data_IF_905116075248
#
_entry.id   IF_905116075248
#
_cell.length_a   1.000
_cell.length_b   1.000
_cell.length_c   1.000
_cell.angle_alpha   90.00
_cell.angle_beta   90.00
_cell.angle_gamma   90.00
#
_symmetry.space_group_name_H-M   'P 1'
#
loop_
_entity.id
_entity.type
_entity.pdbx_description
1 polymer ?
#
# COMPACT_ATOMS: atom_id res chain seq x y z
N UNK A 1 -28.26 -12.90 58.87
CA UNK A 1 -27.34 -11.77 57.95
C UNK A 1 -26.23 -10.98 58.82
N UNK A 2 -25.09 -11.13 58.09
CA UNK A 2 -25.10 -10.25 56.59
C UNK A 2 -24.12 -11.09 55.59
N UNK A 3 -24.79 -10.93 54.05
CA UNK A 3 -24.40 -11.30 53.19
C UNK A 3 -22.54 -10.66 52.67
N UNK A 4 -21.63 -10.87 52.53
CA UNK A 4 -20.82 -10.24 51.65
C UNK A 4 -20.43 -11.30 50.35
N UNK A 5 -21.19 -10.43 49.11
CA UNK A 5 -20.63 -10.97 48.02
C UNK A 5 -19.08 -10.71 47.27
N UNK A 6 -18.49 -11.57 47.06
CA UNK A 6 -17.03 -11.22 46.57
C UNK A 6 -17.55 -11.41 45.07
N UNK A 7 -17.68 -10.08 44.55
CA UNK A 7 -17.31 -9.34 43.53
C UNK A 7 -16.22 -9.80 42.81
N UNK A 8 -15.77 -10.68 41.62
CA UNK A 8 -14.98 -10.46 40.74
C UNK A 8 -14.82 -9.39 40.03
N UNK A 9 -13.88 -8.25 40.29
CA UNK A 9 -13.10 -7.51 39.58
C UNK A 9 -13.35 -7.95 38.22
N UNK A 10 -14.54 -7.34 37.15
CA UNK A 10 -13.81 -7.71 35.30
C UNK A 10 -12.98 -7.09 34.89
N UNK A 11 -11.76 -7.44 35.03
CA UNK A 11 -10.47 -7.07 34.31
C UNK A 11 -10.69 -7.22 33.03
N UNK A 12 -11.02 -5.88 32.50
CA UNK A 12 -11.40 -6.57 31.28
C UNK A 12 -10.23 -5.50 30.58
N UNK A 13 -9.41 -7.00 30.50
CA UNK A 13 -8.04 -7.97 29.74
C UNK A 13 -8.22 -6.74 28.31
N UNK A 14 -8.32 -5.58 27.77
CA UNK A 14 -8.02 -5.10 26.71
C UNK A 14 -7.19 -6.27 25.88
N UNK A 15 -7.80 -7.35 25.35
CA UNK A 15 -6.43 -8.29 24.36
C UNK A 15 -5.88 -7.30 23.40
N UNK A 16 -4.87 -6.71 23.80
CA UNK A 16 -3.92 -5.85 22.40
C UNK A 16 -4.77 -6.09 20.96
N UNK A 17 -5.62 -5.17 20.43
CA UNK A 17 -6.12 -5.43 19.35
C UNK A 17 -4.59 -6.25 18.26
N UNK A 18 -4.12 -6.63 17.99
CA UNK A 18 -2.92 -6.97 17.15
C UNK A 18 -2.56 -5.89 16.39
N UNK A 19 -1.82 -5.31 15.97
CA UNK A 19 -1.35 -3.88 15.01
C UNK A 19 -1.62 -5.26 13.79
N UNK A 20 -2.13 -4.23 13.06
CA UNK A 20 -3.10 -4.92 11.51
C UNK A 20 -1.79 -5.46 10.56
N UNK A 21 -2.07 -6.93 10.26
CA UNK A 21 -0.60 -7.28 9.55
C UNK A 21 -0.43 -6.71 7.99
N UNK A 22 -0.99 -5.59 8.30
CA UNK A 22 -1.15 -4.66 6.18
C UNK A 22 0.69 -4.64 6.15
N UNK A 23 0.60 -4.70 5.04
CA UNK A 23 1.83 -4.45 4.07
C UNK A 23 1.64 -2.81 2.54
N UNK A 24 2.26 -2.43 2.36
CA UNK A 24 1.77 -1.61 1.01
C UNK A 24 3.24 -1.88 0.43
N UNK A 25 3.20 -1.63 -1.05
CA UNK A 25 4.23 -1.16 -2.11
C UNK A 25 3.69 -0.02 -2.79
N UNK A 26 4.80 0.31 -3.60
CA UNK A 26 4.77 1.43 -4.94
C UNK A 26 5.03 0.52 -5.68
N UNK A 27 4.48 0.78 -7.02
CA UNK A 27 4.47 -0.16 -8.18
C UNK A 27 5.15 0.99 -9.14
N UNK A 28 6.41 0.29 -9.68
CA UNK A 28 7.34 1.34 -10.50
C UNK A 28 7.31 0.91 -11.78
N UNK A 29 7.53 1.43 -12.95
CA UNK A 29 7.96 1.42 -14.67
C UNK A 29 8.76 1.85 -14.71
N UNK A 30 9.27 1.53 -15.60
CA UNK A 30 10.42 2.32 -16.68
C UNK A 30 9.88 3.97 -17.17
N UNK A 31 11.00 4.96 -16.14
CA UNK A 31 11.32 6.10 -16.60
C UNK A 31 12.35 6.50 -18.15
N UNK A 32 11.81 6.95 -18.74
CA UNK A 32 12.70 6.68 -20.16
C UNK A 32 14.16 7.67 -20.22
N UNK A 33 13.47 9.06 -19.54
CA UNK A 33 14.62 9.67 -19.15
C UNK A 33 15.93 9.49 -18.50
N UNK A 34 15.45 8.47 -17.15
CA UNK A 34 16.25 8.11 -16.38
C UNK A 34 16.76 6.89 -16.39
N UNK A 35 16.66 6.01 -17.26
CA UNK A 35 16.85 4.99 -18.27
C UNK A 35 16.43 3.73 -17.04
N UNK A 36 15.42 3.53 -15.56
CA UNK A 36 15.38 3.36 -14.49
C UNK A 36 13.83 2.76 -14.30
N UNK A 37 13.53 1.99 -13.38
CA UNK A 37 12.18 1.52 -12.80
C UNK A 37 11.47 2.83 -12.14
N UNK A 38 11.41 3.78 -12.07
CA UNK A 38 11.39 5.03 -11.08
C UNK A 38 9.99 5.45 -10.92
N UNK A 39 9.43 5.36 -12.11
CA UNK A 39 8.14 6.25 -12.26
C UNK A 39 7.02 5.24 -11.80
N UNK A 40 6.11 6.03 -10.31
CA UNK A 40 5.21 4.87 -9.73
C UNK A 40 3.83 5.26 -10.76
N UNK A 41 3.16 4.09 -10.69
CA UNK A 41 1.98 3.61 -11.58
C UNK A 41 0.73 3.25 -10.43
N UNK A 42 0.77 2.91 -9.37
CA UNK A 42 0.01 2.27 -8.53
C UNK A 42 0.33 1.93 -6.89
N UNK A 43 -0.37 1.97 -6.22
CA UNK A 43 0.04 1.72 -4.60
C UNK A 43 -0.99 0.24 -4.16
N UNK A 44 0.16 -0.40 -4.29
CA UNK A 44 -0.98 -2.10 -3.78
C UNK A 44 -0.50 -2.35 -2.13
N UNK A 45 -1.62 -2.96 -1.51
CA UNK A 45 -1.55 -3.65 -0.41
C UNK A 45 -2.35 -4.30 -0.18
N UNK A 46 -2.15 -5.13 0.27
CA UNK A 46 -2.25 -6.56 0.98
C UNK A 46 -2.21 -6.94 2.74
N UNK A 47 -2.92 -7.57 3.18
CA UNK A 47 -3.26 -8.19 4.48
C UNK A 47 -2.76 -9.11 4.58
N UNK A 48 -1.91 -9.44 4.97
CA UNK A 48 -0.91 -10.91 5.78
C UNK A 48 -1.66 -11.80 6.72
N UNK A 49 -2.30 -10.89 7.38
CA UNK A 49 -3.06 -11.39 8.66
C UNK A 49 -4.24 -12.27 7.88
N UNK A 50 -4.26 -12.47 6.90
CA UNK A 50 -5.41 -13.18 6.21
C UNK A 50 -5.19 -13.78 4.98
N UNK A 51 -5.23 -14.97 4.76
CA UNK A 51 -4.98 -15.82 3.85
C UNK A 51 -5.27 -15.78 2.46
N UNK A 52 -6.36 -14.92 2.80
CA UNK A 52 -7.48 -14.70 1.21
C UNK A 52 -8.31 -13.40 0.82
N UNK A 53 -7.42 -12.47 1.93
CA UNK A 53 -8.07 -10.94 1.42
C UNK A 53 -7.73 -10.71 0.25
N UNK A 54 -8.60 -9.95 -0.64
CA UNK A 54 -8.39 -9.41 -1.98
C UNK A 54 -7.34 -8.21 -1.98
N UNK A 55 -6.35 -7.93 -2.77
CA UNK A 55 -5.20 -6.71 -3.06
C UNK A 55 -6.42 -5.38 -2.81
N UNK A 56 -5.72 -4.83 -2.52
CA UNK A 56 -5.96 -3.19 -2.38
C UNK A 56 -4.96 -2.46 -3.58
N UNK A 57 -5.41 -2.05 -4.45
CA UNK A 57 -4.72 -1.60 -5.61
C UNK A 57 -5.69 0.03 -5.63
N UNK A 58 -4.45 0.92 -5.90
CA UNK A 58 -4.29 2.13 -5.78
C UNK A 58 -3.94 2.86 -7.32
N UNK A 59 -4.30 2.95 -8.24
CA UNK A 59 -3.71 3.75 -9.64
C UNK A 59 -3.49 5.16 -9.50
N UNK A 60 -3.03 5.50 -10.13
CA UNK A 60 -2.46 6.71 -10.20
C UNK A 60 -2.95 7.40 -11.84
N UNK A 61 -3.87 8.11 -11.75
CA UNK A 61 -4.72 8.63 -12.24
C UNK A 61 -4.70 8.56 -14.11
N UNK A 62 -3.50 9.57 -14.15
CA UNK A 62 -3.02 9.40 -15.81
C UNK A 62 -1.94 8.64 -16.34
N UNK A 63 -1.61 7.64 -15.68
CA UNK A 63 -0.44 6.49 -16.32
C UNK A 63 -1.49 5.46 -16.62
N UNK A 64 -1.78 5.43 -17.54
CA UNK A 64 -2.73 4.47 -18.25
C UNK A 64 -2.44 3.18 -19.09
N UNK A 65 -1.42 3.69 -19.78
CA UNK A 65 -0.34 2.62 -20.83
C UNK A 65 0.52 2.27 -19.98
N UNK A 66 1.36 3.03 -19.65
CA UNK A 66 2.08 2.63 -18.94
C UNK A 66 2.59 1.91 -17.91
N UNK A 67 1.10 1.58 -17.02
CA UNK A 67 0.55 0.71 -16.05
C UNK A 67 0.43 -0.83 -16.76
N UNK A 68 0.58 -0.94 -17.76
CA UNK A 68 -0.16 -2.43 -18.63
C UNK A 68 0.86 -3.85 -17.89
N UNK A 69 1.76 -3.11 -17.95
CA UNK A 69 2.77 -4.66 -16.77
C UNK A 69 2.16 -4.87 -15.85
N UNK A 70 1.88 -3.68 -14.99
CA UNK A 70 1.49 -4.40 -13.85
C UNK A 70 -0.36 -4.56 -13.76
N UNK A 71 -1.08 -4.35 -15.10
CA UNK A 71 -2.30 -4.70 -14.97
C UNK A 71 -2.68 -6.22 -15.13
N UNK A 72 -1.60 -6.73 -15.84
CA UNK A 72 -1.46 -8.34 -16.33
C UNK A 72 -1.20 -8.88 -15.00
N UNK A 73 -0.35 -8.43 -14.28
CA UNK A 73 0.32 -9.03 -13.26
C UNK A 73 -1.04 -9.08 -12.09
N UNK A 74 -1.55 -8.35 -12.20
CA UNK A 74 -2.47 -8.46 -11.07
C UNK A 74 -4.03 -8.91 -11.71
N UNK A 75 -4.15 -8.96 -12.42
CA UNK A 75 -5.27 -9.97 -13.03
C UNK A 75 -5.85 -10.96 -12.48
N UNK A 76 -5.05 -11.59 -11.95
CA UNK A 76 -4.69 -12.91 -11.03
C UNK A 76 -5.19 -12.67 -9.70
N UNK A 77 -5.40 -13.60 -8.91
CA UNK A 77 -5.48 -13.12 -7.23
C UNK A 77 -3.58 -13.01 -7.04
N UNK A 78 -3.46 -12.00 -6.33
CA UNK A 78 -1.95 -11.91 -5.81
C UNK A 78 -1.65 -12.30 -4.75
N UNK A 79 -0.39 -12.97 -4.27
CA UNK A 79 0.41 -13.02 -2.52
C UNK A 79 1.29 -12.66 -2.47
N UNK A 80 1.88 -12.77 -1.10
CA UNK A 80 2.71 -12.37 -0.29
C UNK A 80 3.96 -12.98 -1.34
N UNK A 81 4.24 -14.02 -1.69
CA UNK A 81 5.23 -14.91 -2.49
C UNK A 81 5.12 -14.27 -4.09
N UNK A 82 3.78 -13.62 -4.65
CA UNK A 82 4.34 -13.40 -5.86
C UNK A 82 4.88 -11.84 -6.00
N UNK A 83 4.70 -11.18 -4.48
CA UNK A 83 5.74 -10.18 -4.17
C UNK A 83 6.77 -9.84 -3.96
N UNK A 84 7.44 -11.03 -3.63
CA UNK A 84 8.75 -11.32 -2.85
C UNK A 84 9.16 -11.74 -4.05
N UNK A 85 9.00 -12.49 -5.00
CA UNK A 85 8.98 -12.78 -6.66
C UNK A 85 9.42 -11.44 -7.30
N UNK A 86 8.12 -10.80 -7.53
CA UNK A 86 8.84 -9.64 -8.37
C UNK A 86 9.70 -8.83 -7.82
N UNK A 87 10.25 -8.63 -6.63
CA UNK A 87 11.12 -7.70 -5.58
C UNK A 87 12.22 -8.45 -6.28
N UNK A 88 12.11 -9.47 -6.20
CA UNK A 88 13.04 -10.33 -6.59
C UNK A 88 14.12 -9.91 -8.42
N UNK A 89 12.99 -9.73 -8.90
CA UNK A 89 13.11 -9.72 -10.10
C UNK A 89 13.31 -8.40 -10.53
N UNK A 90 13.24 -6.82 -9.92
CA UNK A 90 13.46 -5.44 -10.02
C UNK A 90 14.78 -5.52 -11.09
N UNK A 91 14.54 -4.86 -11.76
CA UNK A 91 15.59 -3.92 -13.00
C UNK A 91 15.34 -4.37 -14.09
N UNK A 92 14.38 -4.27 -13.98
CA UNK A 92 13.43 -4.29 -15.47
C UNK A 92 13.07 -3.46 -16.14
N UNK A 93 11.48 -3.32 -16.88
CA UNK A 93 10.41 -2.86 -17.15
C UNK A 93 9.79 -2.44 -15.77
N UNK A 94 9.55 -3.21 -14.75
CA UNK A 94 8.82 -2.55 -13.47
C UNK A 94 9.94 -2.83 -12.16
N UNK A 95 9.46 -2.13 -11.27
CA UNK A 95 10.19 -2.32 -10.10
C UNK A 95 8.90 -2.34 -8.68
N UNK A 96 9.29 -2.40 -7.72
CA UNK A 96 8.30 -2.65 -6.92
C UNK A 96 8.70 -2.47 -5.55
N UNK A 97 8.30 -1.31 -4.70
CA UNK A 97 9.04 -0.87 -3.30
C UNK A 97 7.97 -1.09 -2.27
N UNK A 98 8.44 -1.41 -1.19
CA UNK A 98 7.97 -1.57 0.39
C UNK A 98 7.73 0.25 1.02
N UNK A 99 6.90 0.32 1.35
CA UNK A 99 6.22 1.59 1.73
C UNK A 99 5.71 1.15 2.87
N UNK A 100 6.33 2.34 4.28
CA UNK A 100 5.51 1.89 5.67
C UNK A 100 3.90 2.23 5.47
N UNK A 101 3.08 1.60 6.20
CA UNK A 101 2.09 2.14 6.47
C UNK A 101 2.38 3.25 7.51
N UNK A 102 1.02 4.12 6.88
CA UNK A 102 0.96 5.72 7.45
C UNK A 102 0.28 5.73 8.53
N UNK A 103 0.27 6.34 9.46
CA UNK A 103 0.02 7.02 10.81
C UNK A 103 -1.36 7.34 10.63
N UNK A 104 -1.88 6.53 11.25
CA UNK A 104 -3.65 7.13 10.97
C UNK A 104 -4.48 6.42 10.13
N UNK A 105 -4.01 5.68 9.47
CA UNK A 105 -4.67 4.38 8.84
C UNK A 105 -5.69 4.03 9.33
N UNK A 106 -7.08 3.70 8.49
CA UNK A 106 -8.23 3.34 9.50
C UNK A 106 -8.51 2.04 8.83
N UNK A 107 -7.76 1.55 7.10
CA UNK A 107 -8.38 0.43 6.99
C UNK A 107 -7.17 0.78 6.30
N UNK A 108 -7.07 -0.71 5.61
CA UNK A 108 -6.02 -0.63 4.13
C UNK A 108 -6.37 -0.19 2.37
N UNK A 109 -7.54 0.35 2.74
CA UNK A 109 -7.83 1.38 1.94
C UNK A 109 -7.31 2.71 1.79
N UNK A 110 -7.96 3.07 3.04
CA UNK A 110 -7.53 4.37 3.34
C UNK A 110 -5.86 3.95 3.30
N UNK A 111 -5.27 3.55 4.00
CA UNK A 111 -3.65 3.25 4.10
C UNK A 111 -3.44 3.08 2.28
N UNK A 112 -3.58 2.78 1.54
CA UNK A 112 -3.27 2.80 0.07
C UNK A 112 -3.48 4.22 -0.64
N UNK A 113 -4.77 5.07 -0.37
CA UNK A 113 -4.94 6.36 -0.51
C UNK A 113 -3.95 7.57 0.03
N UNK A 114 -3.64 6.85 1.52
CA UNK A 114 -2.70 8.39 2.05
C UNK A 114 -1.75 8.43 1.29
N UNK A 115 -0.94 6.73 1.38
CA UNK A 115 0.15 6.90 0.26
C UNK A 115 0.16 7.23 -1.03
N UNK A 116 -0.83 7.42 -2.06
CA UNK A 116 -1.28 8.06 -3.51
C UNK A 116 -1.26 9.30 -2.92
N UNK A 117 -1.82 9.70 -2.26
CA UNK A 117 -2.12 11.07 -1.88
C UNK A 117 -0.80 11.70 -1.85
N UNK A 118 0.10 11.14 -0.97
CA UNK A 118 1.56 11.54 -0.72
C UNK A 118 2.25 11.64 -1.86
N UNK A 119 2.50 10.99 -2.84
CA UNK A 119 2.79 10.70 -4.09
C UNK A 119 2.42 11.45 -5.03
N UNK A 120 1.62 11.92 -5.11
CA UNK A 120 0.75 13.03 -5.78
C UNK A 120 0.98 14.09 -5.47
N UNK A 121 1.13 14.22 -4.52
CA UNK A 121 1.66 15.96 -4.21
C UNK A 121 2.57 16.27 -4.36
N UNK A 122 3.91 15.35 -3.94
CA UNK A 122 5.43 14.98 -4.48
C UNK A 122 5.66 15.55 -5.74
N UNK A 123 4.56 15.04 -6.89
CA UNK A 123 4.79 15.33 -8.37
C UNK A 123 3.99 16.63 -8.73
N UNK A 124 2.93 17.28 -7.98
CA UNK A 124 2.74 18.36 -7.88
C UNK A 124 3.56 19.33 -7.92
N UNK A 125 4.48 19.55 -6.55
CA UNK A 125 5.37 20.27 -6.05
C UNK A 125 6.13 20.44 -7.00
N UNK A 126 6.80 19.04 -7.64
CA UNK A 126 7.75 19.43 -8.54
C UNK A 126 7.59 19.60 -10.57
N UNK A 127 6.42 20.12 -10.58
CA UNK A 127 6.23 20.93 -11.65
C UNK A 127 6.30 22.38 -11.73
N UNK A 128 7.40 22.46 -12.92
CA UNK A 128 7.36 23.94 -13.13
C UNK A 128 6.05 24.63 -12.81
N UNK A 129 5.59 25.83 -11.98
CA UNK A 129 4.43 26.91 -12.29
C UNK A 129 4.44 27.37 -13.62
N UNK A 130 3.32 26.98 -13.96
CA UNK A 130 3.40 27.28 -15.42
C UNK A 130 3.40 28.84 -15.44
N UNK A 131 4.39 29.71 -16.06
CA UNK A 131 4.64 31.31 -16.32
C UNK A 131 3.85 31.46 -16.93
N UNK A 132 3.03 32.42 -16.05
CA UNK A 132 1.66 33.17 -17.10
C UNK A 132 2.62 33.55 -18.10
N UNK A 133 2.00 33.40 -19.51
CA UNK A 133 2.44 33.79 -21.09
C UNK A 133 1.12 35.23 -21.22
#
# INVERSE_FOLDING_TARGET
>A
MTTDTNHPDAETTQTPTAAPAWRLWILLVWHPALGLPVDPVAVLGLDEGQQQSAPVVRWVPLVYEAADPWRERLSAPTTSLDIERWIAQSGGVCAIEPVDVPDGALDLTHAADLVLDALLAEVILALPLRGDS
#
